data_IF_190360451777
#
_entry.id   IF_190360451777
#
_cell.length_a   1.000
_cell.length_b   1.000
_cell.length_c   1.000
_cell.angle_alpha   90.00
_cell.angle_beta   90.00
_cell.angle_gamma   90.00
#
_symmetry.space_group_name_H-M   'P 1'
#
loop_
_entity.id
_entity.type
_entity.pdbx_description
1 polymer ?
#
# COMPACT_ATOMS: atom_id res chain seq x y z
N UNK A 1 5.01 -48.22 55.81
CA UNK A 1 4.71 -48.30 54.84
C UNK A 1 3.32 -47.08 54.69
N UNK A 2 3.58 -45.78 54.21
CA UNK A 2 2.58 -45.06 54.22
C UNK A 2 3.37 -43.82 53.15
N UNK A 3 2.48 -43.67 51.97
CA UNK A 3 2.68 -42.52 51.26
C UNK A 3 4.13 -41.81 50.54
N UNK A 4 4.51 -42.49 49.52
CA UNK A 4 4.94 -41.02 48.64
C UNK A 4 3.89 -41.29 47.54
N UNK A 5 3.63 -39.76 47.38
CA UNK A 5 2.44 -39.25 46.74
C UNK A 5 2.82 -37.51 46.11
N UNK A 6 3.53 -37.36 45.30
CA UNK A 6 3.66 -36.83 44.45
C UNK A 6 3.57 -35.44 44.11
N UNK A 7 4.64 -34.63 44.17
CA UNK A 7 4.57 -33.42 43.89
C UNK A 7 4.44 -33.02 42.67
N UNK A 8 3.04 -32.89 42.41
CA UNK A 8 2.66 -32.09 41.21
C UNK A 8 2.90 -30.56 41.08
N UNK A 9 4.07 -30.93 40.04
CA UNK A 9 5.16 -29.54 39.75
C UNK A 9 3.84 -28.61 38.88
N UNK A 10 2.85 -28.08 38.99
CA UNK A 10 1.97 -27.21 38.15
C UNK A 10 3.11 -26.05 37.69
N UNK A 11 3.74 -26.46 36.71
CA UNK A 11 4.87 -24.99 36.09
C UNK A 11 3.35 -24.02 35.73
N UNK A 12 3.91 -22.86 36.20
CA UNK A 12 3.10 -21.96 35.87
C UNK A 12 2.56 -21.49 34.60
N UNK A 13 1.34 -21.33 34.11
CA UNK A 13 0.31 -21.39 33.09
C UNK A 13 0.72 -19.81 32.34
N UNK A 14 1.39 -19.28 33.03
CA UNK A 14 2.14 -18.11 32.29
C UNK A 14 3.28 -18.04 31.04
N UNK A 15 4.06 -19.33 31.35
CA UNK A 15 5.40 -19.81 30.68
C UNK A 15 4.70 -19.83 29.09
N UNK A 16 3.73 -20.83 29.22
CA UNK A 16 3.00 -21.53 27.96
C UNK A 16 2.46 -20.28 27.23
N UNK A 17 1.72 -19.50 28.09
CA UNK A 17 0.66 -18.28 27.71
C UNK A 17 1.57 -17.18 26.49
N UNK A 18 2.78 -17.31 27.48
CA UNK A 18 3.94 -16.14 26.83
C UNK A 18 4.96 -16.67 25.62
N UNK A 19 5.23 -18.33 25.85
CA UNK A 19 5.52 -18.70 24.60
C UNK A 19 4.55 -18.93 23.34
N UNK A 20 3.42 -18.92 23.25
CA UNK A 20 2.26 -18.63 22.67
C UNK A 20 2.35 -17.61 21.65
N UNK A 21 1.87 -16.31 23.08
CA UNK A 21 2.21 -15.29 22.50
C UNK A 21 3.77 -14.65 21.62
N UNK A 22 4.89 -14.95 21.99
CA UNK A 22 5.83 -14.99 20.88
C UNK A 22 6.34 -15.72 19.51
N UNK A 23 5.58 -16.77 20.09
CA UNK A 23 5.05 -17.47 18.51
C UNK A 23 4.12 -16.80 17.72
N UNK A 24 3.39 -16.12 18.04
CA UNK A 24 2.38 -15.82 17.25
C UNK A 24 3.12 -14.15 17.34
N UNK A 25 3.19 -13.41 17.57
CA UNK A 25 4.13 -11.93 16.79
C UNK A 25 5.42 -12.53 16.36
N UNK A 26 5.59 -13.76 16.35
CA UNK A 26 6.95 -13.93 15.44
C UNK A 26 7.01 -13.99 14.42
N UNK A 27 5.48 -15.02 14.17
CA UNK A 27 4.63 -15.65 12.88
C UNK A 27 4.18 -14.22 12.45
N UNK A 28 3.68 -13.58 13.04
CA UNK A 28 3.28 -11.83 12.69
C UNK A 28 4.53 -11.31 11.75
N UNK A 29 5.20 -11.54 12.05
CA UNK A 29 6.32 -10.46 11.54
C UNK A 29 7.12 -11.25 10.62
N UNK A 30 6.83 -12.05 10.57
CA UNK A 30 7.64 -13.55 9.53
C UNK A 30 6.56 -13.19 7.62
N UNK A 31 5.12 -13.25 8.30
CA UNK A 31 4.46 -13.03 7.47
C UNK A 31 4.05 -11.68 7.21
N UNK A 32 3.92 -10.39 7.84
CA UNK A 32 4.12 -9.01 7.14
C UNK A 32 5.41 -8.78 6.71
N UNK A 33 6.76 -9.39 6.53
CA UNK A 33 7.96 -9.01 6.33
C UNK A 33 7.30 -9.56 4.57
N UNK A 34 7.29 -10.77 4.54
CA UNK A 34 7.19 -11.66 3.58
C UNK A 34 5.89 -10.91 2.41
N UNK A 35 5.25 -10.65 2.59
CA UNK A 35 3.99 -9.63 2.16
C UNK A 35 4.53 -8.27 1.50
N UNK A 36 5.10 -7.46 2.31
CA UNK A 36 6.14 -6.19 2.23
C UNK A 36 7.09 -6.64 1.15
N UNK A 37 7.72 -7.64 1.16
CA UNK A 37 8.82 -8.23 -0.05
C UNK A 37 7.87 -8.59 -1.35
N UNK A 38 6.94 -9.11 -0.88
CA UNK A 38 5.86 -9.40 -2.09
C UNK A 38 5.17 -8.39 -2.71
N UNK A 39 5.08 -7.11 -2.49
CA UNK A 39 4.03 -6.53 -2.68
C UNK A 39 5.15 -5.30 -3.25
N UNK A 40 5.80 -5.68 -3.45
CA UNK A 40 7.17 -4.36 -4.32
C UNK A 40 7.83 -5.29 -4.92
N UNK A 41 7.61 -4.60 -6.27
CA UNK A 41 8.34 -5.08 -7.22
C UNK A 41 9.27 -3.99 -8.06
N UNK A 42 10.05 -4.01 -8.27
CA UNK A 42 10.97 -2.73 -8.89
C UNK A 42 12.04 -3.93 -9.69
N UNK A 43 11.78 -3.38 -10.79
CA UNK A 43 12.72 -3.53 -12.23
C UNK A 43 13.29 -2.33 -13.01
N UNK A 44 14.35 -2.40 -13.69
CA UNK A 44 14.79 -1.47 -14.70
C UNK A 44 14.03 -1.79 -15.87
N UNK A 45 13.33 -0.15 -16.59
CA UNK A 45 12.68 -0.24 -17.81
C UNK A 45 13.21 0.82 -18.32
N UNK A 46 13.69 1.05 -19.53
CA UNK A 46 13.56 2.44 -20.56
C UNK A 46 11.95 3.34 -20.23
N UNK A 47 12.63 3.95 -20.71
CA UNK A 47 11.30 5.10 -20.71
C UNK A 47 10.36 5.24 -21.39
N UNK A 48 10.40 4.17 -22.91
CA UNK A 48 9.39 3.85 -23.31
C UNK A 48 8.89 3.05 -23.01
N UNK A 49 9.31 1.69 -22.45
CA UNK A 49 8.60 0.80 -21.67
C UNK A 49 7.83 1.27 -20.83
N UNK A 50 8.88 1.91 -19.54
CA UNK A 50 7.74 2.60 -18.45
C UNK A 50 6.23 3.42 -18.95
N UNK A 51 6.77 3.87 -20.29
CA UNK A 51 5.39 4.58 -20.74
C UNK A 51 4.11 3.95 -20.93
N UNK A 52 4.50 2.54 -21.59
CA UNK A 52 3.74 1.27 -22.21
C UNK A 52 2.85 0.57 -20.94
N UNK A 53 3.50 0.53 -19.26
CA UNK A 53 3.40 -0.23 -18.54
C UNK A 53 2.33 0.82 -17.88
N UNK A 54 2.55 2.18 -17.69
CA UNK A 54 1.39 3.27 -17.37
C UNK A 54 0.33 3.32 -18.14
N UNK A 55 0.53 2.90 -19.64
CA UNK A 55 -0.72 3.07 -20.47
C UNK A 55 -1.59 2.18 -20.26
N UNK A 56 -1.15 1.02 -20.30
CA UNK A 56 -1.77 -0.45 -19.65
C UNK A 56 -2.44 -0.39 -18.89
N UNK A 57 -2.22 0.02 -17.40
CA UNK A 57 -2.43 0.36 -16.47
C UNK A 57 -3.84 0.92 -16.90
N UNK A 58 -3.85 2.39 -16.94
CA UNK A 58 -5.13 3.48 -17.36
C UNK A 58 -5.80 2.70 -18.09
N UNK A 59 -5.47 1.91 -19.34
CA UNK A 59 -6.60 1.74 -20.14
C UNK A 59 -7.34 0.73 -19.36
N UNK A 60 -7.22 -0.15 -18.26
CA UNK A 60 -7.76 -1.36 -17.56
C UNK A 60 -8.37 -0.63 -16.71
N UNK A 61 -7.84 1.08 -16.47
CA UNK A 61 -8.92 1.49 -15.01
C UNK A 61 -10.35 1.80 -15.82
N UNK A 62 -11.20 1.84 -14.69
CA UNK A 62 -13.13 2.84 -14.97
C UNK A 62 -12.55 3.88 -15.95
N UNK A 63 -13.11 4.69 -16.82
CA UNK A 63 -12.95 5.76 -17.84
C UNK A 63 -14.12 7.00 -16.34
N UNK A 64 -12.87 7.42 -15.74
CA UNK A 64 -13.40 7.90 -14.27
C UNK A 64 -11.98 9.25 -14.10
N UNK A 65 -12.82 10.42 -13.91
CA UNK A 65 -11.52 11.25 -14.00
C UNK A 65 -10.69 11.03 -12.81
N UNK A 66 -9.32 11.36 -12.29
CA UNK A 66 -8.82 11.20 -11.50
C UNK A 66 -9.08 11.92 -10.40
N UNK A 67 -8.89 11.24 -8.81
CA UNK A 67 -9.32 11.81 -7.75
C UNK A 67 -8.36 13.35 -7.32
N UNK A 68 -6.86 13.33 -8.08
CA UNK A 68 -5.93 14.13 -7.60
C UNK A 68 -5.03 14.54 -9.35
N UNK A 69 -5.70 15.33 -9.62
CA UNK A 69 -5.65 15.80 -11.32
C UNK A 69 -4.24 16.61 -10.54
N UNK A 70 -3.24 16.99 -11.20
CA UNK A 70 -1.59 17.89 -11.08
C UNK A 70 -2.01 18.70 -12.19
N UNK A 71 -2.49 20.08 -12.31
CA UNK A 71 -1.96 20.60 -13.49
C UNK A 71 -0.75 21.06 -13.64
N UNK A 72 -0.14 20.81 -14.71
CA UNK A 72 1.34 20.34 -15.12
C UNK A 72 1.75 22.24 -15.68
N UNK A 73 0.59 23.01 -15.51
CA UNK A 73 1.25 24.66 -15.86
C UNK A 73 1.29 24.93 -14.48
N UNK A 74 0.02 25.32 -13.76
CA UNK A 74 -0.53 25.58 -12.37
C UNK A 74 0.68 25.28 -11.37
N UNK A 75 0.95 23.96 -11.13
CA UNK A 75 1.75 23.40 -9.90
C UNK A 75 0.29 22.91 -9.19
N UNK A 76 -0.81 23.11 -9.44
CA UNK A 76 -2.25 23.27 -8.48
C UNK A 76 -2.81 21.78 -8.78
N UNK A 77 -2.73 21.09 -6.93
CA UNK A 77 -3.62 20.08 -7.67
C UNK A 77 -5.16 20.38 -7.16
N UNK A 78 -5.60 20.27 -8.14
CA UNK A 78 -6.97 19.95 -8.36
C UNK A 78 -7.60 18.46 -7.83
N UNK A 79 -8.79 18.47 -6.48
CA UNK A 79 -9.12 17.27 -6.24
C UNK A 79 -10.91 17.47 -6.85
N UNK A 80 -11.02 16.02 -7.49
CA UNK A 80 -12.22 16.34 -7.82
C UNK A 80 -13.00 15.42 -7.03
N UNK A 81 -14.71 15.78 -7.30
CA UNK A 81 -15.63 15.01 -5.76
C UNK A 81 -16.05 13.96 -5.86
N UNK A 82 -16.02 13.06 -5.23
CA UNK A 82 -16.27 11.78 -5.01
C UNK A 82 -17.78 11.41 -5.73
N UNK A 83 -17.99 10.64 -6.50
CA UNK A 83 -18.92 10.40 -7.18
C UNK A 83 -20.37 10.13 -6.35
N UNK A 84 -21.74 10.75 -6.46
CA UNK A 84 -22.53 10.14 -5.75
C UNK A 84 -23.07 8.38 -6.21
N UNK A 85 -22.84 8.37 -5.61
CA UNK A 85 -23.21 6.71 -5.76
C UNK A 85 -22.80 5.87 -4.55
N UNK A 86 -23.22 4.18 -4.81
CA UNK A 86 -22.88 3.66 -3.36
C UNK A 86 -21.40 3.14 -3.86
N UNK A 87 -20.75 3.38 -2.94
CA UNK A 87 -19.42 2.85 -2.86
C UNK A 87 -18.94 1.75 -2.77
N UNK A 88 -18.35 1.07 -3.52
CA UNK A 88 -17.64 -0.26 -4.29
C UNK A 88 -16.33 -0.23 -3.24
N UNK A 89 -16.55 -1.39 -2.94
CA UNK A 89 -15.51 -2.10 -1.81
C UNK A 89 -13.95 -2.18 -2.53
N UNK A 90 -12.86 -1.25 -2.46
CA UNK A 90 -11.52 -1.12 -2.84
C UNK A 90 -10.94 -2.18 -1.64
N UNK A 91 -10.32 -3.26 -2.58
CA UNK A 91 -9.40 -4.08 -1.58
C UNK A 91 -8.27 -4.24 -1.78
N UNK A 92 -7.72 -3.15 -2.85
CA UNK A 92 -6.27 -2.99 -2.71
C UNK A 92 -5.96 -1.25 -3.53
N UNK A 93 -4.81 -1.05 -2.55
CA UNK A 93 -4.36 0.80 -3.12
C UNK A 93 -2.70 0.18 -3.86
N UNK A 94 -2.85 0.53 -5.29
CA UNK A 94 -1.59 0.13 -5.96
C UNK A 94 -1.00 1.10 -6.72
N UNK A 95 0.11 1.30 -6.50
CA UNK A 95 1.06 2.53 -7.10
C UNK A 95 2.37 1.79 -7.85
N UNK A 96 2.33 2.68 -9.22
CA UNK A 96 3.41 2.97 -10.07
C UNK A 96 3.86 3.14 -9.97
N UNK A 97 5.52 3.58 -10.39
CA UNK A 97 6.24 4.73 -10.10
C UNK A 97 7.70 4.76 -10.94
N UNK A 98 7.74 5.53 -11.97
CA UNK A 98 9.06 5.25 -12.44
C UNK A 98 9.76 6.10 -11.95
N UNK A 99 11.32 5.98 -11.88
CA UNK A 99 12.28 7.15 -11.86
C UNK A 99 13.32 7.28 -12.61
N UNK A 100 13.19 8.57 -13.61
CA UNK A 100 13.93 8.76 -14.74
C UNK A 100 15.53 8.84 -13.85
N UNK A 101 15.85 9.07 -13.13
CA UNK A 101 17.22 9.35 -12.76
C UNK A 101 17.96 8.45 -12.54
N UNK A 102 17.63 6.36 -12.37
CA UNK A 102 18.17 5.81 -12.80
C UNK A 102 17.63 4.32 -13.53
N UNK A 103 16.83 4.85 -13.94
CA UNK A 103 15.71 4.25 -15.42
C UNK A 103 14.75 3.10 -14.51
N UNK A 104 14.30 2.93 -13.15
CA UNK A 104 13.83 1.97 -12.02
C UNK A 104 12.22 2.61 -12.16
N UNK A 105 11.25 1.54 -12.50
CA UNK A 105 9.94 1.13 -12.44
C UNK A 105 9.89 0.72 -11.17
N UNK A 106 9.13 1.08 -10.23
CA UNK A 106 8.45 0.70 -9.06
C UNK A 106 7.18 0.48 -8.81
N UNK A 107 7.00 -0.94 -8.54
CA UNK A 107 5.39 -1.35 -8.58
C UNK A 107 5.24 -1.66 -6.85
N UNK A 108 3.88 -0.58 -6.77
CA UNK A 108 3.79 -1.41 -4.80
C UNK A 108 2.38 -1.42 -4.72
N UNK A 109 1.96 -2.66 -4.42
CA UNK A 109 0.25 -3.37 -3.70
C UNK A 109 0.29 -3.12 -2.68
N UNK A 110 -0.33 -2.53 -1.69
CA UNK A 110 -0.90 -2.40 -0.66
C UNK A 110 -2.46 -2.82 -0.25
N UNK A 111 -2.74 -3.57 0.09
CA UNK A 111 -4.10 -4.46 0.68
C UNK A 111 -4.67 -3.08 1.25
N UNK A 112 -5.51 -2.82 0.62
CA UNK A 112 -6.51 -0.97 1.41
C UNK A 112 -7.18 -1.64 2.86
N UNK A 113 -7.21 -2.82 3.57
CA UNK A 113 -7.35 -3.09 4.98
C UNK A 113 -6.14 -2.52 5.96
N UNK A 114 -4.68 -2.48 5.03
CA UNK A 114 -3.21 -2.20 6.14
C UNK A 114 -3.30 -0.47 5.94
N UNK A 115 -3.64 -0.08 4.72
CA UNK A 115 -3.95 1.41 4.39
C UNK A 115 -4.82 1.91 5.69
N UNK A 116 -5.73 1.37 5.63
CA UNK A 116 -6.89 1.86 6.67
C UNK A 116 -6.57 1.72 8.29
N UNK A 117 -5.67 0.48 8.67
CA UNK A 117 -4.96 0.28 9.90
C UNK A 117 -4.09 1.14 10.62
N UNK A 118 -3.33 1.26 9.36
CA UNK A 118 -2.14 1.56 10.03
C UNK A 118 -1.02 2.42 9.06
N UNK A 119 -1.26 3.87 8.99
CA UNK A 119 -0.68 5.05 8.25
C UNK A 119 1.53 4.94 8.26
N UNK A 120 1.78 4.93 9.13
CA UNK A 120 3.28 4.40 9.12
C UNK A 120 3.76 3.05 8.82
N UNK A 121 3.00 2.41 8.65
CA UNK A 121 3.33 0.97 7.81
C UNK A 121 2.77 1.23 6.53
N UNK A 122 2.07 1.64 5.84
CA UNK A 122 1.72 2.07 4.41
C UNK A 122 2.83 2.55 3.91
N UNK A 123 3.67 3.77 4.57
CA UNK A 123 4.17 4.54 4.44
C UNK A 123 5.62 4.08 3.97
N UNK A 124 5.87 3.14 4.83
CA UNK A 124 6.97 2.01 4.58
C UNK A 124 7.08 1.27 3.33
N UNK A 125 5.92 0.80 2.91
CA UNK A 125 5.51 0.00 1.91
C UNK A 125 5.75 1.32 0.80
N UNK A 126 5.66 2.15 0.75
CA UNK A 126 5.02 3.17 -0.22
C UNK A 126 6.45 4.34 -0.37
N UNK A 127 7.08 4.35 0.55
CA UNK A 127 8.50 5.08 0.82
C UNK A 127 9.62 4.85 -0.27
N UNK A 128 9.62 3.77 -1.15
CA UNK A 128 10.08 3.08 -2.43
C UNK A 128 9.29 3.92 -3.69
N UNK A 129 8.35 4.49 -3.94
CA UNK A 129 7.46 4.65 -4.84
C UNK A 129 7.76 6.65 -4.31
N UNK A 130 7.85 7.04 -3.75
CA UNK A 130 8.18 8.34 -3.41
C UNK A 130 6.72 8.94 -3.33
N UNK A 131 5.51 8.13 -3.41
CA UNK A 131 4.19 8.24 -2.50
C UNK A 131 4.11 8.71 -1.31
N UNK A 132 3.92 10.04 -1.05
CA UNK A 132 3.36 10.14 0.24
C UNK A 132 2.07 10.90 0.65
N UNK A 133 1.07 10.36 1.09
CA UNK A 133 -0.46 9.91 1.03
C UNK A 133 -0.72 11.07 1.83
N UNK A 134 0.36 11.46 3.13
CA UNK A 134 -0.37 12.58 4.41
C UNK A 134 0.35 13.87 3.51
N UNK A 135 1.33 14.15 2.83
CA UNK A 135 1.40 14.96 1.84
C UNK A 135 0.64 15.69 0.76
N UNK A 136 -0.53 14.60 0.38
CA UNK A 136 -1.15 14.79 -0.63
C UNK A 136 -2.56 14.82 0.14
N UNK A 137 -2.56 14.87 1.38
CA UNK A 137 -4.31 15.13 1.65
C UNK A 137 -4.71 13.90 1.58
N UNK A 138 -4.72 13.20 1.20
CA UNK A 138 -5.23 11.77 0.95
C UNK A 138 -5.88 10.78 2.18
N UNK A 139 -6.58 10.97 2.90
CA UNK A 139 -7.26 9.81 4.04
C UNK A 139 -8.04 9.12 2.98
N UNK A 140 -7.38 7.44 3.77
CA UNK A 140 -8.03 6.38 3.58
C UNK A 140 -9.58 6.15 3.40
N UNK A 141 -10.00 7.10 4.52
CA UNK A 141 -11.73 7.14 4.40
C UNK A 141 -12.23 8.06 3.09
N UNK A 142 -11.77 9.07 2.73
CA UNK A 142 -11.74 9.54 1.71
C UNK A 142 -11.45 8.81 0.55
N UNK A 143 -10.56 8.04 0.43
CA UNK A 143 -10.35 7.23 -0.69
C UNK A 143 -10.81 6.00 -0.52
N UNK A 144 -11.79 5.63 0.10
CA UNK A 144 -12.64 4.72 0.29
C UNK A 144 -13.93 5.06 -0.44
N UNK A 145 -14.74 6.42 -0.35
CA UNK A 145 -15.61 7.30 -1.08
C UNK A 145 -15.72 7.03 -2.50
N UNK A 146 -14.00 7.21 -2.97
CA UNK A 146 -14.13 7.18 -4.48
C UNK A 146 -14.36 5.99 -4.98
N UNK A 147 -14.09 5.21 -3.93
CA UNK A 147 -14.10 3.56 -4.96
C UNK A 147 -13.00 2.84 -5.69
N UNK A 148 -13.21 2.08 -6.82
CA UNK A 148 -12.29 1.73 -7.67
C UNK A 148 -12.04 2.53 -8.81
N UNK A 149 -10.49 3.26 -8.92
CA UNK A 149 -10.33 4.16 -10.26
C UNK A 149 -8.94 4.77 -10.38
N UNK A 150 -8.60 5.90 -10.98
CA UNK A 150 -7.05 6.60 -10.42
C UNK A 150 -7.51 8.03 -9.46
N UNK A 151 -6.70 7.75 -8.44
CA UNK A 151 -5.94 8.26 -7.95
C UNK A 151 -5.36 9.29 -7.71
N UNK A 152 -3.84 9.25 -8.97
CA UNK A 152 -3.24 10.64 -9.06
C UNK A 152 -2.95 9.87 -10.33
N UNK A 153 -2.66 10.42 -11.36
CA UNK A 153 -1.93 10.18 -12.51
C UNK A 153 -0.49 11.68 -12.67
N UNK A 154 0.53 11.78 -12.02
CA UNK A 154 0.96 12.42 -11.91
C UNK A 154 2.55 12.54 -12.82
N UNK A 155 2.72 13.14 -13.97
CA UNK A 155 4.08 14.04 -14.53
C UNK A 155 4.92 15.09 -13.93
N UNK A 156 6.17 14.39 -13.93
CA UNK A 156 7.39 15.43 -13.36
C UNK A 156 8.03 16.07 -14.13
N UNK A 157 8.51 17.52 -14.13
CA UNK A 157 9.23 18.16 -15.17
C UNK A 157 10.54 17.06 -14.99
N UNK A 158 11.20 16.08 -14.25
CA UNK A 158 12.32 15.62 -14.52
C UNK A 158 12.70 14.63 -15.12
N UNK A 159 11.01 13.70 -15.66
CA UNK A 159 10.92 12.66 -15.99
C UNK A 159 10.69 11.72 -15.15
N UNK A 160 10.43 11.80 -13.81
CA UNK A 160 9.84 10.99 -13.24
C UNK A 160 8.05 11.17 -13.24
N UNK A 161 7.45 9.78 -13.40
CA UNK A 161 5.95 9.60 -13.25
C UNK A 161 5.40 9.02 -12.03
N UNK A 162 4.39 9.26 -11.79
CA UNK A 162 3.69 8.65 -10.31
C UNK A 162 2.26 8.19 -10.53
N UNK A 163 1.75 6.87 -10.47
CA UNK A 163 0.64 6.77 -11.22
C UNK A 163 -0.07 6.07 -9.62
N UNK A 164 -1.28 6.20 -9.39
CA UNK A 164 -1.75 5.83 -8.30
C UNK A 164 -3.23 5.17 -8.30
N UNK A 165 -3.77 3.67 -8.12
CA UNK A 165 -5.02 3.44 -8.67
C UNK A 165 -5.63 2.92 -7.26
N UNK A 166 -6.95 2.86 -7.30
CA UNK A 166 -7.46 1.56 -6.12
C UNK A 166 -8.15 0.99 -7.11
N UNK A 167 -7.78 -0.63 -6.36
CA UNK A 167 -8.70 -2.01 -6.99
C UNK A 167 -10.01 -2.61 -6.22
#
# INVERSE_FOLDING_TARGET
MAEHERDAHTGPPFARILFWLVLAAGTGLLVFGFMAWRATETHHALPAEAAGEFADVLERQPSRPPVLETDPEAGTRRRTAPPAGPVSKTRKLCVLAYHAGNGNVVRTDVPFLLYRIKEPVAGLLLQKTRYDPETLGLNPQDLAKYGPGVVIDERRPNGDRLLVWLE
#
